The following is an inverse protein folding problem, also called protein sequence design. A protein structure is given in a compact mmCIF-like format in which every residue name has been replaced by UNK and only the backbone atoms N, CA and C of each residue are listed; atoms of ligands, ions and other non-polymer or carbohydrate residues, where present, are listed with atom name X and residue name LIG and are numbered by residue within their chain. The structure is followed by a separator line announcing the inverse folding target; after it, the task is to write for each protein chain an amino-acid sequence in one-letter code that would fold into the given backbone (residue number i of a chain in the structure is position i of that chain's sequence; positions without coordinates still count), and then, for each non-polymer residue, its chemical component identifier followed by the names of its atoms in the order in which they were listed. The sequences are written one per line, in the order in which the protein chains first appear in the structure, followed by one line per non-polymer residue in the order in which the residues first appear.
data_IF_975374805988
#
_entry.id   IF_975374805988
#
_cell.length_a   1.000
_cell.length_b   1.000
_cell.length_c   1.000
_cell.angle_alpha   90.00
_cell.angle_beta   90.00
_cell.angle_gamma   90.00
#
_symmetry.space_group_name_H-M   'P 1'
#
loop_
_entity.id
_entity.type
_entity.pdbx_description
1 polymer ?
#
# COMPACT_ATOMS: atom_id res chain seq x y z
N UNK A 1 -23.01 10.02 -5.80
CA UNK A 1 -22.81 11.37 -4.99
C UNK A 1 -21.75 11.24 -3.96
N UNK A 2 -22.91 10.38 -3.23
CA UNK A 2 -22.06 10.43 -2.11
C UNK A 2 -20.65 9.59 -1.46
N UNK A 3 -20.42 8.54 -2.32
CA UNK A 3 -19.46 7.06 -2.00
C UNK A 3 -17.92 8.54 -2.29
N UNK A 4 -17.95 9.58 -3.24
CA UNK A 4 -16.86 10.05 -4.62
C UNK A 4 -16.79 10.87 -3.20
N UNK A 5 -17.74 12.17 -3.01
CA UNK A 5 -17.40 13.21 -2.07
C UNK A 5 -16.38 12.32 -0.32
N UNK A 6 -17.04 11.18 0.01
CA UNK A 6 -16.18 10.17 1.29
C UNK A 6 -14.80 9.87 0.73
N UNK A 7 -14.24 9.40 -0.05
CA UNK A 7 -13.80 8.97 -0.87
C UNK A 7 -12.54 10.24 -1.11
N UNK A 8 -13.07 11.52 -1.97
CA UNK A 8 -11.99 12.63 -1.71
C UNK A 8 -11.65 13.37 -0.29
N UNK A 9 -12.55 12.72 0.82
CA UNK A 9 -12.20 13.38 2.10
C UNK A 9 -11.12 12.88 2.77
N UNK A 10 -11.29 10.81 2.50
CA UNK A 10 -10.43 10.07 2.96
C UNK A 10 -9.17 10.61 2.38
N UNK A 11 -8.81 10.60 1.37
CA UNK A 11 -7.43 10.90 0.18
C UNK A 11 -6.86 11.96 0.96
N UNK A 12 -7.53 12.89 1.17
CA UNK A 12 -7.48 14.15 1.82
C UNK A 12 -6.66 13.99 2.92
N UNK A 13 -7.16 13.46 4.11
CA UNK A 13 -6.64 13.11 5.62
C UNK A 13 -5.40 12.32 5.02
N UNK A 14 -5.02 11.27 4.12
CA UNK A 14 -4.07 10.69 3.93
C UNK A 14 -2.94 11.22 3.72
N UNK A 15 -3.22 12.03 2.65
CA UNK A 15 -2.17 12.94 2.03
C UNK A 15 -1.70 13.69 3.14
N UNK A 16 -2.48 14.52 3.69
CA UNK A 16 -1.91 15.16 4.90
C UNK A 16 -1.17 14.59 6.15
N UNK A 17 -1.27 13.37 6.01
CA UNK A 17 -0.85 12.13 7.40
C UNK A 17 0.41 12.35 6.81
N UNK A 18 0.57 11.39 5.99
CA UNK A 18 1.81 10.89 4.88
C UNK A 18 2.66 11.25 4.08
N UNK A 19 2.36 12.75 3.42
CA UNK A 19 3.35 13.48 2.96
C UNK A 19 4.50 13.94 4.08
N UNK A 20 4.42 13.96 5.07
CA UNK A 20 5.53 13.86 6.01
C UNK A 20 6.51 13.06 6.53
N UNK A 21 5.54 12.09 6.02
CA UNK A 21 6.97 10.78 6.22
C UNK A 21 7.42 10.49 4.69
N UNK A 22 7.47 10.67 3.89
CA UNK A 22 8.05 10.60 2.68
C UNK A 22 7.42 9.75 1.53
N UNK A 23 6.02 9.72 1.66
CA UNK A 23 5.10 9.35 0.83
C UNK A 23 4.97 10.17 -0.09
N UNK A 24 4.82 9.84 -1.38
CA UNK A 24 4.77 10.45 -2.88
C UNK A 24 4.10 9.83 -3.69
N UNK A 25 3.36 10.01 -4.72
CA UNK A 25 2.89 8.87 -5.54
C UNK A 25 3.23 9.60 -7.11
N UNK A 26 3.49 8.63 -7.76
CA UNK A 26 3.73 9.53 -9.48
C UNK A 26 2.68 10.29 -10.21
N UNK A 27 1.11 9.66 -9.52
CA UNK A 27 -0.12 10.51 -9.79
C UNK A 27 -0.52 10.38 -8.74
N UNK A 28 -0.25 11.73 -7.83
CA UNK A 28 -0.70 11.72 -6.69
C UNK A 28 -2.60 11.95 -5.97
N UNK A 29 -3.49 12.33 -7.00
CA UNK A 29 -4.59 12.25 -6.82
C UNK A 29 -5.15 10.88 -7.15
N UNK A 30 -4.64 10.09 -8.27
CA UNK A 30 -5.02 8.82 -8.07
C UNK A 30 -4.52 7.63 -6.96
N UNK A 31 -2.81 8.33 -6.30
CA UNK A 31 -2.47 7.34 -5.18
C UNK A 31 -2.85 7.48 -4.21
N UNK A 32 -3.26 8.63 -3.78
CA UNK A 32 -4.01 8.79 -2.79
C UNK A 32 -5.35 8.27 -2.26
N UNK A 33 -6.52 8.16 -3.83
CA UNK A 33 -7.75 7.62 -3.82
C UNK A 33 -7.14 6.36 -3.43
N UNK A 34 -6.38 5.46 -4.47
CA UNK A 34 -6.06 4.43 -3.99
C UNK A 34 -5.15 3.72 -2.61
N UNK A 35 -4.89 4.26 -1.92
CA UNK A 35 -4.22 4.21 -0.54
C UNK A 35 -5.48 4.39 0.26
N UNK A 36 -6.72 5.17 0.04
CA UNK A 36 -8.03 5.30 1.04
C UNK A 36 -8.66 4.23 0.86
N UNK A 37 -8.79 3.46 -0.66
CA UNK A 37 -9.23 1.71 -0.98
C UNK A 37 -8.80 0.65 0.12
N UNK A 38 -7.38 0.65 0.01
CA UNK A 38 -6.58 -0.28 0.90
C UNK A 38 -7.01 -0.02 2.24
N UNK A 39 -7.01 1.73 3.18
CA UNK A 39 -7.03 1.18 4.24
C UNK A 39 -8.32 0.72 4.29
N UNK A 40 -9.48 0.94 3.61
CA UNK A 40 -10.86 0.07 3.81
C UNK A 40 -10.81 -0.94 3.32
N UNK A 41 -10.18 -1.77 2.56
CA UNK A 41 -9.98 -3.10 2.79
C UNK A 41 -9.55 -3.44 3.83
N UNK A 42 -8.82 -3.15 4.83
CA UNK A 42 -7.90 -3.18 5.81
C UNK A 42 -8.65 -3.24 7.33
N UNK A 43 -9.85 -2.20 6.79
CA UNK A 43 -10.53 -1.75 7.80
C UNK A 43 -11.53 -2.92 7.41
N UNK A 44 -12.10 -3.53 6.71
CA UNK A 44 -13.35 -4.51 6.61
C UNK A 44 -12.63 -5.84 6.84
N UNK A 45 -11.20 -5.98 6.61
CA UNK A 45 -11.00 -7.44 6.98
C UNK A 45 -10.53 -7.27 8.70
N UNK A 46 -9.68 -6.07 9.16
CA UNK A 46 -9.74 -6.18 10.69
C UNK A 46 -10.68 -6.68 11.28
N UNK A 47 -12.03 -5.95 10.81
CA UNK A 47 -13.69 -6.06 11.76
C UNK A 47 -13.76 -7.56 11.55
N UNK A 48 -13.71 -8.40 10.36
CA UNK A 48 -14.10 -9.54 10.41
C UNK A 48 -13.04 -10.57 11.24
N UNK A 49 -11.80 -9.91 11.78
CA UNK A 49 -11.07 -10.55 12.53
C UNK A 49 -11.44 -10.47 14.02
N UNK A 50 -11.58 -9.23 14.48
CA UNK A 50 -12.13 -8.53 15.53
C UNK A 50 -13.56 -9.00 16.04
N UNK A 51 -14.57 -9.66 15.23
CA UNK A 51 -15.80 -9.74 15.06
C UNK A 51 -16.48 -8.79 15.90
N UNK A 52 -16.14 -7.05 15.61
CA UNK A 52 -16.27 -5.84 15.69
C UNK A 52 -16.85 -5.17 14.48
N UNK A 53 -17.55 -3.99 14.42
CA UNK A 53 -16.80 -3.27 13.42
C UNK A 53 -15.88 -2.06 14.04
N UNK A 54 -14.60 -1.53 13.34
CA UNK A 54 -13.98 -0.49 14.17
C UNK A 54 -14.55 0.61 13.11
N UNK A 55 -13.77 1.96 13.24
CA UNK A 55 -13.67 2.94 13.13
C UNK A 55 -12.86 3.38 11.73
N UNK A 56 -13.22 3.90 10.92
CA UNK A 56 -11.66 4.31 9.63
C UNK A 56 -10.13 4.59 10.81
N UNK A 57 -10.94 5.73 11.70
CA UNK A 57 -9.50 6.00 12.01
C UNK A 57 -8.53 5.28 13.05
N UNK A 58 -9.57 4.04 13.62
CA UNK A 58 -8.77 2.59 14.64
C UNK A 58 -8.32 1.83 13.13
N UNK A 59 -9.21 1.95 11.86
CA UNK A 59 -8.09 1.03 10.57
C UNK A 59 -7.25 1.88 10.01
N UNK A 60 -7.09 3.43 10.58
CA UNK A 60 -5.97 4.13 9.67
C UNK A 60 -4.67 3.88 10.72
N UNK A 61 -4.88 3.79 12.03
CA UNK A 61 -3.65 3.44 12.60
C UNK A 61 -3.63 2.17 12.62
N UNK A 62 -4.18 0.93 13.05
CA UNK A 62 -3.80 -0.11 12.72
C UNK A 62 -2.66 -0.19 11.22
N UNK A 63 -3.58 0.15 10.02
CA UNK A 63 -2.54 0.12 8.42
C UNK A 63 -1.20 0.76 9.09
N UNK A 64 -1.36 1.81 9.45
CA UNK A 64 -0.16 2.53 9.61
C UNK A 64 1.17 1.93 10.89
N UNK A 65 0.69 1.32 11.79
CA UNK A 65 1.40 0.36 12.38
C UNK A 65 1.72 -1.30 11.97
N UNK A 66 1.14 -1.62 11.06
CA UNK A 66 1.13 -3.16 10.89
C UNK A 66 0.91 -3.13 9.23
N UNK A 67 1.28 -2.29 8.37
CA UNK A 67 1.39 -2.49 7.12
C UNK A 67 2.52 -1.50 6.61
N UNK A 68 1.96 0.40 7.10
CA UNK A 68 3.32 1.12 6.79
C UNK A 68 4.34 1.30 7.09
N UNK A 69 4.47 1.14 8.30
CA UNK A 69 5.36 0.80 8.60
C UNK A 69 6.84 0.26 8.55
N UNK A 70 6.32 -1.25 8.31
CA UNK A 70 7.14 -2.78 8.06
C UNK A 70 7.55 -2.65 6.78
N UNK A 71 6.61 -2.19 5.82
CA UNK A 71 6.96 -1.61 4.57
C UNK A 71 7.81 -1.08 4.06
N UNK A 72 7.73 0.44 4.69
CA UNK A 72 8.66 1.29 4.22
C UNK A 72 9.97 0.76 5.37
N UNK A 73 10.66 0.14 6.09
CA UNK A 73 11.54 -0.25 6.25
C UNK A 73 12.14 -1.69 5.35
N UNK A 74 11.52 -2.25 4.42
CA UNK A 74 12.16 -2.92 3.77
C UNK A 74 11.94 -2.08 2.14
N UNK A 75 11.04 -1.43 1.65
CA UNK A 75 11.47 -0.42 0.70
C UNK A 75 12.31 0.48 0.65
N UNK A 76 12.56 0.64 2.10
CA UNK A 76 14.08 1.81 2.66
C UNK A 76 15.18 0.66 2.30
N UNK A 77 15.32 -0.28 2.28
CA UNK A 77 16.70 -1.17 2.46
C UNK A 77 17.29 -0.88 1.07
N UNK A 78 18.62 -0.95 0.94
CA UNK A 78 19.66 -0.81 -0.22
C UNK A 78 19.19 -1.74 -1.44
N UNK A 79 18.84 -3.08 -1.25
CA UNK A 79 18.24 -4.32 -2.31
C UNK A 79 17.17 -3.63 -3.02
N UNK A 80 16.23 -2.95 -1.95
CA UNK A 80 14.90 -2.45 -2.61
C UNK A 80 15.29 -1.02 -3.81
N UNK A 81 15.77 -0.39 -3.39
CA UNK A 81 16.23 1.01 -4.01
C UNK A 81 16.95 0.58 -5.03
N UNK A 82 17.86 -0.13 -4.99
CA UNK A 82 18.75 -0.90 -6.01
C UNK A 82 18.09 -0.96 -7.28
N UNK A 83 16.57 -1.89 -7.27
CA UNK A 83 15.99 -2.94 -7.90
C UNK A 83 15.41 -1.74 -8.39
N UNK A 84 14.70 -0.78 -7.59
CA UNK A 84 13.58 0.30 -8.46
C UNK A 84 14.49 1.26 -7.99
N UNK A 85 15.23 1.74 -8.99
CA UNK A 85 15.50 3.40 -9.18
C UNK A 85 14.25 4.48 -9.75
N UNK A 86 14.59 5.20 -9.30
CA UNK A 86 13.03 6.37 -9.27
C UNK A 86 11.99 6.22 -9.44
N UNK A 87 11.61 5.03 -8.07
CA UNK A 87 10.06 5.07 -7.90
C UNK A 87 9.67 5.39 -6.67
N UNK A 88 8.74 6.19 -6.82
CA UNK A 88 7.85 6.60 -4.76
C UNK A 88 7.43 5.92 -4.28
N UNK A 89 7.78 6.27 -2.74
CA UNK A 89 7.60 5.10 -1.84
C UNK A 89 6.43 5.14 -2.02
N UNK A 90 5.34 5.92 -2.27
CA UNK A 90 3.85 5.08 -2.32
C UNK A 90 3.51 4.23 -3.35
N UNK A 91 4.11 4.38 -4.68
CA UNK A 91 3.91 3.43 -5.79
C UNK A 91 4.01 1.94 -5.52
N UNK A 92 5.92 2.34 -4.75
CA UNK A 92 6.02 0.71 -4.54
C UNK A 92 5.22 0.37 -3.13
N UNK A 93 5.12 0.79 -2.70
CA UNK A 93 4.08 0.40 -1.26
C UNK A 93 2.76 -0.14 -1.93
N UNK A 94 1.93 0.49 -2.69
CA UNK A 94 0.68 -0.13 -3.32
C UNK A 94 1.04 -1.26 -3.98
N UNK A 95 2.45 -1.70 -4.73
CA UNK A 95 2.73 -2.71 -5.21
C UNK A 95 2.56 -3.71 -4.47
N UNK A 96 3.72 -3.72 -3.25
CA UNK A 96 3.91 -4.83 -2.48
C UNK A 96 2.99 -5.18 -1.59
N UNK A 97 1.68 -4.14 -1.53
CA UNK A 97 0.61 -4.34 -0.40
C UNK A 97 -0.03 -5.36 -1.38
N UNK A 98 -0.33 -5.22 -2.84
CA UNK A 98 -1.41 -6.09 -3.49
C UNK A 98 -0.78 -7.04 -3.52
N UNK A 99 0.54 -7.22 -4.03
CA UNK A 99 1.35 -8.69 -3.40
C UNK A 99 1.44 -9.42 -2.55
N UNK A 100 1.28 -8.61 -1.34
CA UNK A 100 1.55 -9.55 -0.11
C UNK A 100 -0.24 -9.96 -0.11
N UNK A 101 -1.51 -9.08 -0.14
CA UNK A 101 -2.56 -9.64 -0.08
C UNK A 101 -2.52 -11.04 -0.99
N UNK A 102 -2.16 -11.46 -2.31
CA UNK A 102 -2.48 -12.55 -3.06
C UNK A 102 -1.33 -13.25 -2.35
N UNK A 103 -0.40 -13.34 -1.74
CA UNK A 103 0.27 -13.80 -1.18
C UNK A 103 -0.18 -14.98 0.23
N UNK A 104 -0.69 -13.92 0.57
CA UNK A 104 -1.73 -14.26 2.42
C UNK A 104 -2.25 -15.35 1.75
N UNK A 105 -3.25 -15.55 0.81
CA UNK A 105 -4.41 -16.10 -0.13
C UNK A 105 -3.48 -17.77 0.31
N UNK A 106 -1.92 -17.78 -0.42
CA UNK A 106 -1.68 -18.86 -0.38
C UNK A 106 -1.07 -19.54 0.91
N UNK A 107 -0.28 -18.40 1.52
CA UNK A 107 0.86 -18.44 3.01
C UNK A 107 -0.13 -17.30 3.62
N UNK A 108 -1.19 -17.77 4.54
CA UNK A 108 -1.56 -16.80 5.89
C UNK A 108 -0.39 -16.27 7.02
N UNK A 109 0.73 -17.00 7.19
CA UNK A 109 1.88 -16.75 7.89
C UNK A 109 2.55 -15.81 7.15
N UNK A 110 2.79 -15.53 6.51
CA UNK A 110 3.90 -14.70 5.03
C UNK A 110 4.08 -13.76 5.81
N UNK A 111 5.67 -13.05 6.29
CA UNK A 111 6.10 -12.10 6.60
C UNK A 111 6.36 -10.71 5.02
N UNK A 112 6.06 -9.17 5.87
CA UNK A 112 6.51 -8.58 5.41
C UNK A 112 7.88 -8.33 4.43
N UNK A 113 8.65 -8.90 5.12
CA UNK A 113 10.33 -9.12 4.34
C UNK A 113 10.29 -9.81 3.45
N UNK A 114 9.86 -11.58 3.87
CA UNK A 114 9.47 -12.49 2.30
C UNK A 114 8.88 -12.28 1.19
N UNK A 115 7.27 -11.10 1.56
CA UNK A 115 7.00 -10.69 0.68
C UNK A 115 7.59 -9.45 -0.17
N UNK A 116 8.67 -9.00 0.07
CA UNK A 116 8.99 -7.75 -0.88
C UNK A 116 10.21 -8.46 -1.38
N UNK A 117 11.34 -9.59 -0.97
CA UNK A 117 11.54 -10.24 -1.77
C UNK A 117 11.25 -10.98 -2.52
N UNK A 118 10.04 -11.63 -2.72
CA UNK A 118 9.32 -12.28 -3.58
C UNK A 118 9.17 -10.85 -4.24
N UNK A 119 8.62 -9.94 -4.22
CA UNK A 119 8.34 -9.06 -5.14
C UNK A 119 9.88 -8.64 -5.45
N UNK A 120 10.93 -8.11 -4.94
CA UNK A 120 12.16 -7.71 -5.89
C UNK A 120 12.39 -8.56 -6.88
N UNK A 121 12.65 -10.26 -5.97
CA UNK A 121 12.40 -11.20 -7.30
C UNK A 121 11.86 -11.17 -8.79
N UNK A 122 10.37 -10.92 -8.54
CA UNK A 122 9.62 -11.32 -9.88
C UNK A 122 10.22 -9.67 -10.15
N UNK A 123 9.89 -8.33 -9.83
CA UNK A 123 10.01 -7.34 -10.93
C UNK A 123 10.84 -6.46 -10.76
N UNK A 124 12.60 -7.00 -9.65
CA UNK A 124 12.93 -5.81 -9.62
C UNK A 124 14.49 -5.90 -10.83
N UNK A 125 14.00 -6.74 -11.83
CA UNK A 125 14.66 -6.55 -12.89
C UNK A 125 13.93 -5.78 -14.25
N UNK A 126 13.77 -4.79 -14.28
CA UNK A 126 12.76 -4.07 -15.67
C UNK A 126 11.76 -4.05 -15.63
N UNK A 127 11.10 -3.12 -14.78
CA UNK A 127 9.70 -2.57 -15.03
C UNK A 127 9.27 -2.34 -15.97
N UNK A 128 8.87 -2.76 -17.38
CA UNK A 128 9.02 -1.52 -18.59
C UNK A 128 7.81 -2.33 -19.03
N UNK A 129 7.19 -3.57 -18.45
CA UNK A 129 5.99 -4.05 -19.05
C UNK A 129 4.76 -4.27 -18.27
N UNK A 130 5.06 -4.05 -16.85
CA UNK A 130 3.94 -4.33 -15.79
C UNK A 130 3.48 -3.66 -15.20
N UNK A 131 4.03 -2.01 -15.03
CA UNK A 131 2.89 -1.34 -14.85
C UNK A 131 1.71 -0.03 -16.06
N UNK A 132 1.72 -1.32 -16.49
CA UNK A 132 0.54 -1.25 -17.83
C UNK A 132 -0.34 -1.43 -17.78
N UNK A 133 -1.17 -2.17 -16.00
CA UNK A 133 -2.09 -3.03 -15.50
C UNK A 133 -2.87 -2.06 -14.91
N UNK A 134 -1.99 -0.16 -14.16
CA UNK A 134 -3.05 0.12 -13.48
C UNK A 134 -2.57 1.61 -13.75
N UNK A 135 -2.46 1.80 -14.94
CA UNK A 135 -1.98 3.55 -15.32
C UNK A 135 -2.94 3.52 -17.11
N UNK A 136 -3.38 3.24 -17.24
CA UNK A 136 -4.23 3.10 -18.73
C UNK A 136 -5.58 2.18 -18.14
N UNK A 137 -6.55 2.99 -17.57
CA UNK A 137 -8.05 3.49 -17.81
C UNK A 137 -8.22 4.81 -17.31
#
# INVERSE_FOLDING_TARGET
MVSTQKQTDTATVLSTMFTREGVAFSRPEEGWKMLAEHVDKHKYWLSEQLGREITWQEAVFSWYENVMIPLKRVVGGWEFRSAFPNQNLGDLFLAVSDHWYFLKEENPDVDPQTVARSFVTHFGHGLSRWFSRFLLT
#
